data_IF_822119947019
#
_entry.id   IF_822119947019
#
_cell.length_a   1.000
_cell.length_b   1.000
_cell.length_c   1.000
_cell.angle_alpha   90.00
_cell.angle_beta   90.00
_cell.angle_gamma   90.00
#
_symmetry.space_group_name_H-M   'P 1'
#
loop_
_entity.id
_entity.type
_entity.pdbx_description
1 polymer ?
#
# COMPACT_ATOMS: atom_id res chain seq x y z
N UNK A 1 -10.55 -12.07 5.37
CA UNK A 1 -11.21 -11.16 4.04
C UNK A 1 -9.31 -10.92 3.44
N UNK A 2 -8.69 -11.02 2.35
CA UNK A 2 -7.69 -10.33 1.56
C UNK A 2 -8.16 -9.32 0.63
N UNK A 3 -7.35 -8.01 1.03
CA UNK A 3 -7.39 -6.92 0.98
C UNK A 3 -5.69 -6.45 0.22
N UNK A 4 -6.34 -5.37 -0.74
CA UNK A 4 -4.99 -4.69 -1.34
C UNK A 4 -5.08 -3.34 -0.56
N UNK A 5 -4.18 -2.96 -0.43
CA UNK A 5 -4.30 -2.05 1.11
C UNK A 5 -3.53 -0.69 -0.42
N UNK A 6 -4.13 0.64 -0.36
CA UNK A 6 -3.79 1.71 -1.25
C UNK A 6 -3.64 2.83 -0.61
N UNK A 7 -2.47 3.45 -0.69
CA UNK A 7 -2.16 4.95 0.66
C UNK A 7 -1.08 5.30 0.02
N UNK A 8 -0.63 6.46 0.98
CA UNK A 8 0.37 7.48 0.66
C UNK A 8 0.63 9.28 1.45
N UNK A 9 -0.24 8.64 2.77
CA UNK A 9 -0.04 9.95 3.64
C UNK A 9 -0.20 9.29 5.10
N UNK A 10 -0.08 10.11 6.18
CA UNK A 10 0.09 10.01 7.50
C UNK A 10 -0.93 9.13 8.07
N UNK A 11 -2.47 9.30 7.53
CA UNK A 11 -3.37 8.40 8.27
C UNK A 11 -3.38 7.07 7.57
N UNK A 12 -2.96 6.73 6.32
CA UNK A 12 -3.04 5.24 5.30
C UNK A 12 -1.97 4.49 6.24
N UNK A 13 -1.11 5.37 6.43
CA UNK A 13 0.44 4.76 7.35
C UNK A 13 -0.41 4.42 9.10
N UNK A 14 -1.06 4.97 9.52
CA UNK A 14 -1.93 4.48 10.51
C UNK A 14 -2.75 3.45 10.41
N UNK A 15 -3.99 3.23 9.71
CA UNK A 15 -4.39 2.22 9.49
C UNK A 15 -3.88 0.86 8.68
N UNK A 16 -2.92 1.09 8.25
CA UNK A 16 -2.02 -0.22 7.69
C UNK A 16 -1.45 -0.94 8.70
N UNK A 17 -0.42 -0.32 9.47
CA UNK A 17 -0.53 -0.70 10.52
C UNK A 17 -1.35 -1.44 11.33
N UNK A 18 -2.42 -1.02 11.69
CA UNK A 18 -3.95 -1.50 12.30
C UNK A 18 -4.30 -2.97 11.63
N UNK A 19 -4.35 -2.68 10.52
CA UNK A 19 -4.60 -3.54 9.20
C UNK A 19 -4.36 -4.90 9.43
N UNK A 20 -2.87 -4.37 9.17
CA UNK A 20 -1.78 -5.94 9.40
C UNK A 20 -1.73 -6.88 10.52
N UNK A 21 -2.48 -6.16 11.92
CA UNK A 21 -2.84 -6.45 13.07
C UNK A 21 -4.07 -7.49 13.71
N UNK A 22 -4.80 -7.01 12.41
CA UNK A 22 -5.94 -7.85 12.53
C UNK A 22 -5.95 -9.32 11.79
N UNK A 23 -6.22 -10.24 13.41
CA UNK A 23 -6.23 -11.78 12.83
C UNK A 23 -6.93 -11.95 11.68
N UNK A 24 -8.16 -11.81 11.19
CA UNK A 24 -9.06 -12.02 9.79
C UNK A 24 -8.83 -11.70 8.71
N UNK A 25 -7.67 -11.05 8.94
CA UNK A 25 -7.56 -9.76 7.63
C UNK A 25 -5.78 -10.35 6.98
N UNK A 26 -5.81 -10.46 5.81
CA UNK A 26 -4.75 -10.93 4.69
C UNK A 26 -4.15 -9.42 3.85
N UNK A 27 -3.51 -8.51 4.41
CA UNK A 27 -3.39 -7.87 3.44
C UNK A 27 -2.31 -8.73 2.84
N UNK A 28 -2.81 -8.88 1.23
CA UNK A 28 -2.59 -9.42 0.13
C UNK A 28 -1.11 -8.46 -0.85
N UNK A 29 -1.45 -7.12 -0.61
CA UNK A 29 -0.26 -5.86 -1.38
C UNK A 29 -0.48 -4.92 -0.48
N UNK A 30 -0.01 -4.12 -0.49
CA UNK A 30 0.17 -2.57 -0.64
C UNK A 30 0.67 -1.27 -1.80
N UNK A 31 -0.33 -0.41 -2.18
CA UNK A 31 0.02 0.49 -2.78
C UNK A 31 0.44 1.37 -2.04
N UNK A 32 1.91 2.09 -2.80
CA UNK A 32 2.10 3.13 -2.49
C UNK A 32 3.00 4.33 -3.02
N UNK A 33 3.14 5.43 -2.94
CA UNK A 33 3.86 6.42 -3.77
C UNK A 33 5.50 6.69 -2.89
N UNK A 34 6.52 6.56 -4.05
CA UNK A 34 8.00 7.05 -3.56
C UNK A 34 7.98 8.11 -2.89
N UNK A 35 7.03 9.05 -3.49
CA UNK A 35 7.12 10.54 -3.24
C UNK A 35 5.66 11.66 -3.38
N UNK A 36 5.25 12.30 -2.57
CA UNK A 36 4.21 13.29 -3.50
C UNK A 36 4.94 15.02 -2.61
N UNK A 37 4.31 15.64 -3.97
CA UNK A 37 5.01 17.01 -4.14
C UNK A 37 3.28 17.61 -3.54
N UNK A 38 2.16 16.76 -3.49
CA UNK A 38 1.04 17.42 -3.33
C UNK A 38 0.36 17.14 -1.96
N UNK A 39 1.32 16.45 -1.37
CA UNK A 39 0.45 15.73 -0.27
C UNK A 39 1.30 16.52 0.86
N UNK A 40 1.03 17.61 2.32
CA UNK A 40 1.97 18.23 3.13
C UNK A 40 2.34 17.16 3.92
N UNK A 41 1.95 16.14 4.40
CA UNK A 41 1.59 14.85 5.15
C UNK A 41 2.29 13.31 4.15
N UNK A 42 2.76 13.51 3.39
CA UNK A 42 3.09 12.44 2.56
C UNK A 42 3.69 11.37 3.81
N UNK A 43 3.76 10.19 3.57
CA UNK A 43 3.89 9.24 4.23
C UNK A 43 4.12 7.75 3.26
N UNK A 44 5.32 7.11 3.20
CA UNK A 44 5.24 5.92 2.35
C UNK A 44 5.15 4.81 3.02
N UNK A 45 3.80 3.76 2.56
CA UNK A 45 4.17 2.69 3.53
C UNK A 45 4.61 1.52 3.33
N UNK A 46 6.10 1.72 1.98
CA UNK A 46 6.59 0.57 1.95
C UNK A 46 7.69 0.54 3.25
N UNK A 47 8.24 1.01 3.99
CA UNK A 47 9.16 0.02 5.32
C UNK A 47 7.66 -0.61 6.08
N UNK A 48 6.34 -0.29 6.20
CA UNK A 48 5.51 -1.31 6.84
C UNK A 48 5.04 -2.66 6.19
N UNK A 49 5.09 -2.58 4.51
CA UNK A 49 4.90 -3.37 3.77
C UNK A 49 5.76 -4.11 4.24
N UNK A 50 7.11 -4.35 3.91
CA UNK A 50 8.61 -4.58 4.01
C UNK A 50 8.74 -4.97 5.47
N UNK A 51 8.63 -4.42 6.36
CA UNK A 51 8.32 -5.07 7.49
C UNK A 51 7.50 -6.10 7.67
N UNK A 52 6.18 -5.88 7.06
CA UNK A 52 5.38 -7.06 7.39
C UNK A 52 5.64 -8.36 6.36
N UNK A 53 6.58 -8.23 5.13
CA UNK A 53 6.76 -9.07 4.18
C UNK A 53 5.67 -9.39 3.06
N UNK A 54 4.85 -7.95 3.18
CA UNK A 54 3.95 -7.62 2.42
C UNK A 54 4.18 -7.55 0.47
N UNK A 55 3.88 -7.92 -0.45
CA UNK A 55 4.37 -7.09 -1.83
C UNK A 55 3.66 -6.08 -1.61
N UNK A 56 4.86 -4.86 -2.30
CA UNK A 56 4.33 -3.31 -1.99
C UNK A 56 4.44 -2.97 -3.54
N UNK A 57 3.69 -2.31 -4.25
CA UNK A 57 4.08 -1.60 -5.51
C UNK A 57 4.24 -0.13 -5.25
N UNK A 58 4.99 0.37 -5.90
CA UNK A 58 5.46 1.59 -5.87
C UNK A 58 4.75 2.34 -7.43
N UNK A 59 3.28 3.06 -7.07
CA UNK A 59 3.27 4.05 -7.89
C UNK A 59 3.56 4.98 -8.65
N UNK A 60 4.08 5.21 -9.90
CA UNK A 60 4.86 6.43 -10.42
C UNK A 60 3.70 6.60 -10.84
N UNK A 61 3.44 8.08 -10.88
CA UNK A 61 2.26 9.01 -11.82
C UNK A 61 0.73 8.05 -11.48
N UNK A 62 0.17 8.42 -12.88
CA UNK A 62 -1.21 8.00 -12.75
C UNK A 62 -1.48 5.95 -13.80
N UNK A 63 -0.49 5.22 -13.60
CA UNK A 63 -0.33 4.66 -14.33
C UNK A 63 -1.20 3.32 -13.81
N UNK A 64 -2.54 3.37 -14.80
CA UNK A 64 -4.16 2.13 -14.21
C UNK A 64 -3.26 1.06 -14.26
N UNK A 65 -3.10 0.79 -15.40
CA UNK A 65 -2.69 -0.39 -16.25
C UNK A 65 -2.06 -1.35 -15.59
N UNK A 66 -0.54 -0.37 -15.23
CA UNK A 66 0.25 -1.34 -14.46
C UNK A 66 -0.29 -2.03 -13.26
N UNK A 67 -0.95 -0.79 -12.65
CA UNK A 67 -1.67 -0.89 -11.18
C UNK A 67 -2.66 -2.41 -11.36
N UNK A 68 -3.44 -2.15 -12.25
CA UNK A 68 -4.13 -3.05 -12.67
C UNK A 68 -3.78 -4.70 -13.04
N UNK A 69 -2.85 -4.50 -13.57
CA UNK A 69 -2.23 -5.95 -13.39
C UNK A 69 -1.25 -6.33 -12.70
N UNK A 70 -0.79 -5.18 -11.73
CA UNK A 70 -0.19 -6.03 -10.50
C UNK A 70 -1.49 -6.55 -9.18
N UNK A 71 -2.43 -5.79 -9.46
CA UNK A 71 -3.41 -6.28 -8.43
C UNK A 71 -3.99 -7.74 -9.02
N UNK A 72 -3.87 -8.11 -10.23
CA UNK A 72 -4.56 -9.30 -10.78
C UNK A 72 -3.13 -10.38 -10.91
N UNK A 73 -2.28 -9.97 -10.39
CA UNK A 73 -1.23 -10.95 -10.03
C UNK A 73 -1.38 -11.33 -8.47
N UNK A 74 -1.63 -10.20 -7.77
CA UNK A 74 -2.04 -10.87 -6.16
C UNK A 74 -3.33 -11.60 -6.19
N UNK A 75 -4.36 -11.71 -6.51
CA UNK A 75 -5.61 -12.37 -6.79
C UNK A 75 -5.25 -13.85 -6.49
#
# INVERSE_FOLDING_TARGET
MRVAFVGCVQSSRAFLARLLELPDVEVAGVVTREASAFNADFASLRPLAEGAGVPCFIARGNDQAALADWLRRLA
#
